data_IF_700746326641
#
_entry.id   IF_700746326641
#
_cell.length_a   1.000
_cell.length_b   1.000
_cell.length_c   1.000
_cell.angle_alpha   90.00
_cell.angle_beta   90.00
_cell.angle_gamma   90.00
#
_symmetry.space_group_name_H-M   'P 1'
#
loop_
_entity.id
_entity.type
_entity.pdbx_description
1 polymer ?
#
# COMPACT_ATOMS: atom_id res chain seq x y z
N UNK A 1 27.10 6.08 5.96
CA UNK A 1 26.55 6.90 5.02
C UNK A 1 24.87 6.01 5.07
N UNK A 2 24.24 6.61 5.11
CA UNK A 2 22.53 5.84 4.61
C UNK A 2 21.98 6.37 3.73
N UNK A 3 21.86 5.18 2.85
CA UNK A 3 21.21 4.84 1.84
C UNK A 3 19.60 5.05 1.61
N UNK A 4 18.46 6.01 1.58
CA UNK A 4 17.64 6.44 1.42
C UNK A 4 16.74 6.41 0.22
N UNK A 5 15.97 5.28 -0.49
CA UNK A 5 15.43 5.00 -1.36
C UNK A 5 14.81 5.98 -2.64
N UNK A 6 15.78 6.62 -3.47
CA UNK A 6 15.22 7.17 -4.79
C UNK A 6 13.78 6.82 -5.14
N UNK A 7 12.46 7.77 -5.41
CA UNK A 7 11.94 7.64 -5.99
C UNK A 7 11.96 7.57 -7.41
N UNK A 8 11.46 6.33 -8.03
CA UNK A 8 11.03 6.26 -9.26
C UNK A 8 9.95 5.80 -10.26
N UNK A 9 9.76 7.17 -11.28
CA UNK A 9 8.62 6.17 -12.40
C UNK A 9 8.67 5.75 -13.38
N UNK A 10 8.76 4.46 -13.36
CA UNK A 10 9.45 3.70 -14.47
C UNK A 10 8.06 3.66 -15.72
N UNK A 11 8.26 3.96 -16.67
CA UNK A 11 7.12 3.25 -17.54
C UNK A 11 8.23 1.99 -18.22
N UNK A 12 7.36 1.01 -18.69
CA UNK A 12 7.49 0.10 -19.46
C UNK A 12 6.58 -0.21 -20.79
N UNK A 13 7.34 0.12 -21.62
CA UNK A 13 6.87 -0.38 -23.11
C UNK A 13 7.40 -1.87 -23.55
N UNK A 14 6.59 -2.74 -23.52
CA UNK A 14 6.94 -3.84 -24.20
C UNK A 14 6.28 -4.26 -25.69
N UNK A 15 7.47 -4.57 -26.44
CA UNK A 15 7.33 -5.08 -28.00
C UNK A 15 7.22 -6.08 -27.78
N UNK A 16 6.22 -7.21 -28.14
CA UNK A 16 5.85 -8.43 -28.61
C UNK A 16 7.10 -9.35 -28.92
N UNK A 17 6.34 -10.64 -28.11
CA UNK A 17 6.36 -11.84 -29.37
C UNK A 17 5.49 -13.10 -28.65
N UNK A 18 4.68 -13.39 -29.68
CA UNK A 18 3.65 -14.51 -29.64
C UNK A 18 4.19 -15.64 -28.77
N UNK A 19 3.07 -16.35 -28.22
CA UNK A 19 1.97 -17.61 -28.73
C UNK A 19 1.01 -18.12 -28.05
N UNK A 20 -0.30 -18.36 -28.89
CA UNK A 20 -1.43 -19.05 -28.61
C UNK A 20 -2.10 -18.94 -27.48
N UNK A 21 -3.24 -17.78 -27.61
CA UNK A 21 -4.89 -17.88 -27.02
C UNK A 21 -5.35 -19.43 -26.91
N UNK A 22 -5.87 -19.70 -25.75
CA UNK A 22 -6.94 -20.90 -26.12
C UNK A 22 -8.22 -19.99 -25.34
N UNK A 23 -9.47 -20.15 -25.97
CA UNK A 23 -10.92 -19.76 -25.50
C UNK A 23 -11.23 -20.24 -24.74
N UNK A 24 -11.78 -19.79 -23.37
CA UNK A 24 -13.19 -20.17 -22.90
C UNK A 24 -14.34 -19.35 -23.14
N UNK A 25 -15.23 -19.26 -23.77
CA UNK A 25 -16.52 -18.79 -23.89
C UNK A 25 -17.57 -19.13 -22.96
N UNK A 26 -18.02 -18.14 -21.90
CA UNK A 26 -19.33 -18.74 -20.85
C UNK A 26 -20.32 -17.94 -20.93
N UNK A 27 -20.99 -18.60 -22.06
CA UNK A 27 -22.18 -18.09 -22.57
C UNK A 27 -23.61 -17.76 -21.23
N UNK A 28 -23.63 -16.75 -20.83
CA UNK A 28 -25.17 -16.59 -19.65
C UNK A 28 -25.96 -15.61 -20.50
N UNK A 29 -27.25 -16.08 -20.72
CA UNK A 29 -28.13 -15.47 -21.84
C UNK A 29 -28.98 -14.92 -20.26
N UNK A 30 -29.09 -13.70 -20.69
CA UNK A 30 -30.33 -12.72 -19.36
C UNK A 30 -31.45 -12.59 -20.85
N UNK A 31 -32.11 -13.20 -19.99
CA UNK A 31 -33.69 -12.75 -20.86
C UNK A 31 -33.90 -11.11 -20.02
N UNK A 32 -34.47 -10.29 -20.72
CA UNK A 32 -34.96 -9.28 -20.12
C UNK A 32 -36.76 -9.65 -20.08
N UNK A 33 -37.17 -9.39 -18.98
CA UNK A 33 -38.88 -9.34 -18.58
C UNK A 33 -38.39 -7.63 -17.92
N UNK A 34 -39.11 -6.81 -18.58
CA UNK A 34 -39.79 -5.78 -17.99
C UNK A 34 -41.13 -5.89 -16.80
N UNK A 35 -40.87 -5.73 -15.94
CA UNK A 35 -42.33 -5.49 -14.84
C UNK A 35 -41.85 -4.18 -13.88
N UNK A 36 -42.55 -3.00 -14.01
CA UNK A 36 -42.71 -2.33 -13.11
C UNK A 36 -42.97 -1.97 -12.02
N UNK A 37 -42.52 -2.12 -10.62
CA UNK A 37 -43.39 -1.66 -9.57
C UNK A 37 -42.44 -1.49 -8.36
N UNK A 38 -42.34 -0.51 -7.80
CA UNK A 38 -41.67 -0.16 -6.27
C UNK A 38 -41.11 -1.29 -5.55
N UNK A 39 -40.24 -2.37 -5.00
CA UNK A 39 -39.69 -2.50 -4.31
C UNK A 39 -38.12 -2.41 -3.62
N UNK A 40 -38.38 -2.05 -2.45
CA UNK A 40 -36.94 -1.77 -1.95
C UNK A 40 -36.23 -3.35 -1.96
N UNK A 41 -35.26 -3.07 -2.42
CA UNK A 41 -34.30 -4.84 -2.44
C UNK A 41 -33.47 -4.33 -1.43
N UNK A 42 -34.30 -5.37 0.47
CA UNK A 42 -33.80 -5.78 1.24
C UNK A 42 -32.31 -6.72 0.41
N UNK A 43 -31.29 -6.10 -0.14
CA UNK A 43 -30.39 -7.56 0.41
C UNK A 43 -29.95 -8.28 1.71
N UNK A 44 -30.44 -9.48 1.72
CA UNK A 44 -29.98 -9.92 3.15
C UNK A 44 -28.44 -10.69 2.50
N UNK A 45 -27.59 -9.50 3.66
CA UNK A 45 -26.27 -10.45 3.84
C UNK A 45 -26.48 -12.03 3.73
N UNK A 46 -25.86 -12.91 3.20
CA UNK A 46 -25.36 -14.41 3.66
C UNK A 46 -24.06 -14.44 4.03
N UNK A 47 -24.00 -14.49 5.41
CA UNK A 47 -22.60 -14.57 5.69
C UNK A 47 -22.25 -15.48 5.41
N UNK A 48 -21.37 -15.81 4.29
CA UNK A 48 -20.50 -16.89 4.21
C UNK A 48 -19.64 -16.98 5.21
N UNK A 49 -20.04 -17.89 6.06
CA UNK A 49 -19.26 -18.98 7.29
C UNK A 49 -17.95 -19.31 6.66
N UNK A 50 -16.80 -18.35 7.08
CA UNK A 50 -15.52 -18.34 6.55
C UNK A 50 -14.74 -19.74 7.87
N UNK A 51 -14.73 -21.11 7.40
CA UNK A 51 -13.87 -22.63 7.93
C UNK A 51 -13.29 -21.75 8.69
N UNK A 52 -12.70 -21.55 9.56
CA UNK A 52 -11.27 -21.05 10.51
C UNK A 52 -10.49 -21.80 10.06
N UNK A 53 -9.46 -21.09 10.00
CA UNK A 53 -8.18 -21.72 9.22
C UNK A 53 -7.87 -22.81 10.50
N UNK A 54 -7.20 -23.58 10.61
CA UNK A 54 -6.46 -24.53 11.70
C UNK A 54 -4.88 -24.24 12.29
N UNK A 55 -4.69 -24.21 13.25
CA UNK A 55 -2.93 -23.92 12.84
C UNK A 55 -2.23 -25.42 12.57
N UNK A 56 -1.34 -25.07 11.91
CA UNK A 56 -0.34 -26.23 11.42
C UNK A 56 0.42 -27.07 12.88
N UNK A 57 0.32 -28.47 12.64
CA UNK A 57 0.87 -29.19 13.27
C UNK A 57 2.64 -29.46 13.03
N UNK A 58 3.20 -29.11 14.14
CA UNK A 58 4.14 -29.96 13.65
C UNK A 58 4.36 -31.12 14.07
N UNK A 59 5.21 -32.45 12.75
CA UNK A 59 5.71 -33.50 12.61
C UNK A 59 6.68 -33.89 13.89
N UNK A 60 6.34 -35.18 14.90
CA UNK A 60 7.16 -35.36 15.74
C UNK A 60 8.07 -36.60 15.42
N UNK A 61 9.50 -35.87 15.57
CA UNK A 61 9.99 -36.92 14.87
C UNK A 61 11.42 -37.19 16.21
N UNK A 62 11.22 -38.19 16.90
CA UNK A 62 11.92 -38.84 18.15
C UNK A 62 13.46 -38.23 18.31
N UNK A 63 13.75 -37.26 18.56
CA UNK A 63 15.25 -37.36 18.73
C UNK A 63 16.21 -37.35 20.36
N UNK A 64 16.75 -38.20 20.73
CA UNK A 64 17.09 -38.15 21.99
C UNK A 64 18.59 -37.98 22.08
N UNK A 65 19.01 -37.43 23.67
CA UNK A 65 19.54 -36.73 24.06
C UNK A 65 20.16 -36.94 25.45
N UNK A 66 21.22 -37.20 25.44
CA UNK A 66 21.87 -37.47 27.11
C UNK A 66 22.95 -36.45 27.22
N UNK A 67 22.27 -35.95 28.43
CA UNK A 67 23.47 -35.52 29.06
C UNK A 67 23.44 -35.23 30.89
N UNK A 68 24.57 -35.57 31.25
CA UNK A 68 24.20 -35.88 32.84
C UNK A 68 23.82 -37.26 33.15
N UNK A 69 24.23 -38.12 32.86
CA UNK A 69 22.92 -39.64 32.69
C UNK A 69 21.32 -39.38 32.31
N UNK A 70 20.97 -38.28 32.13
CA UNK A 70 19.69 -37.88 32.02
C UNK A 70 19.60 -38.32 30.52
N UNK A 71 18.35 -39.03 29.98
CA UNK A 71 17.94 -39.10 28.63
C UNK A 71 16.99 -38.24 28.14
N UNK A 72 16.68 -37.65 28.01
CA UNK A 72 15.63 -36.69 26.94
C UNK A 72 15.64 -36.93 25.32
N UNK A 73 13.95 -37.24 25.42
CA UNK A 73 13.36 -37.18 24.18
C UNK A 73 12.99 -36.11 23.71
N UNK A 74 13.36 -35.47 23.00
CA UNK A 74 12.76 -34.21 21.79
C UNK A 74 12.12 -34.68 20.89
N UNK A 75 11.06 -34.49 20.78
CA UNK A 75 9.95 -34.95 19.28
C UNK A 75 10.25 -33.56 18.09
N UNK A 76 10.48 -32.43 18.86
CA UNK A 76 10.77 -31.09 17.74
C UNK A 76 12.28 -30.78 17.29
N UNK A 77 13.01 -31.26 17.70
CA UNK A 77 14.25 -31.03 17.70
C UNK A 77 14.82 -30.51 16.22
N UNK A 78 14.02 -31.01 15.22
CA UNK A 78 13.98 -30.83 14.12
C UNK A 78 14.12 -29.04 13.48
N UNK A 79 13.17 -28.54 14.39
CA UNK A 79 12.60 -27.14 14.09
C UNK A 79 14.17 -26.50 14.69
N UNK A 80 15.15 -26.85 15.35
CA UNK A 80 16.51 -26.25 15.57
C UNK A 80 17.29 -26.30 14.54
N UNK A 81 17.49 -25.75 13.61
CA UNK A 81 18.37 -26.05 12.55
C UNK A 81 19.16 -24.73 12.47
N UNK A 82 20.79 -24.32 13.04
CA UNK A 82 21.33 -23.40 13.24
C UNK A 82 21.54 -22.73 12.00
N UNK A 83 21.89 -23.60 10.89
CA UNK A 83 21.96 -23.04 9.76
C UNK A 83 20.90 -22.46 8.76
N UNK A 84 19.45 -22.31 9.35
CA UNK A 84 18.66 -21.80 8.44
C UNK A 84 18.26 -22.24 7.47
N UNK A 85 18.52 -23.44 7.20
CA UNK A 85 18.41 -24.05 5.63
C UNK A 85 17.64 -25.47 5.35
N UNK A 86 17.01 -25.63 6.58
CA UNK A 86 16.37 -27.17 6.31
C UNK A 86 15.00 -26.79 6.28
N UNK A 87 14.89 -27.45 4.53
CA UNK A 87 13.41 -27.37 3.96
C UNK A 87 11.86 -27.67 4.67
N UNK A 88 12.57 -28.33 5.64
CA UNK A 88 10.90 -29.14 6.18
C UNK A 88 10.50 -28.24 7.57
N UNK A 89 11.72 -27.21 8.03
CA UNK A 89 11.70 -26.51 9.28
C UNK A 89 11.09 -25.02 8.49
N UNK A 90 11.76 -24.41 7.63
CA UNK A 90 11.35 -23.67 6.70
C UNK A 90 9.65 -23.19 6.80
N UNK A 91 9.18 -24.43 6.04
CA UNK A 91 7.99 -25.24 5.39
C UNK A 91 6.95 -24.86 6.61
N UNK A 92 7.37 -25.43 7.88
CA UNK A 92 6.45 -25.39 8.59
C UNK A 92 6.22 -24.12 9.60
N UNK A 93 7.34 -23.30 9.44
CA UNK A 93 7.81 -22.19 9.86
C UNK A 93 6.89 -20.86 8.97
N UNK A 94 6.70 -20.89 7.46
CA UNK A 94 5.62 -20.86 6.75
C UNK A 94 4.69 -20.64 6.68
N UNK A 95 3.95 -22.35 7.52
CA UNK A 95 2.70 -22.10 7.61
C UNK A 95 2.19 -21.45 8.69
N UNK A 96 3.23 -21.86 9.81
CA UNK A 96 2.82 -20.77 11.04
C UNK A 96 2.66 -18.94 10.67
N UNK A 97 3.42 -18.67 9.93
CA UNK A 97 3.12 -17.62 9.32
C UNK A 97 1.83 -17.01 8.76
N UNK A 98 1.64 -17.94 8.08
CA UNK A 98 0.59 -18.37 7.17
C UNK A 98 -0.78 -17.81 7.64
N UNK A 99 -0.96 -19.14 8.70
CA UNK A 99 -2.07 -19.04 9.99
C UNK A 99 -2.01 -17.92 10.57
N UNK A 100 -0.94 -17.31 10.94
CA UNK A 100 -0.92 -15.98 12.21
C UNK A 100 -1.33 -14.92 11.22
N UNK A 101 -0.99 -14.76 9.74
CA UNK A 101 -1.41 -14.13 9.09
C UNK A 101 -3.15 -13.80 8.54
N UNK A 102 -3.55 -15.14 8.75
CA UNK A 102 -4.80 -15.84 8.30
C UNK A 102 -5.91 -15.17 9.76
N UNK A 103 -5.25 -15.40 10.49
CA UNK A 103 -6.23 -14.82 11.98
C UNK A 103 -6.11 -13.25 12.78
N UNK A 104 -4.54 -12.47 11.97
CA UNK A 104 -3.99 -11.10 12.21
C UNK A 104 -5.08 -9.85 11.76
N UNK A 105 -5.92 -9.15 12.12
CA UNK A 105 -6.31 -8.34 12.07
C UNK A 105 -5.40 -7.09 12.54
N UNK A 106 -4.65 -5.96 12.27
CA UNK A 106 -3.72 -5.04 12.49
C UNK A 106 -4.37 -4.12 13.32
N UNK A 107 -4.36 -3.78 14.68
CA UNK A 107 -4.94 -2.46 15.07
C UNK A 107 -3.83 -1.48 15.20
N UNK A 108 -4.42 -0.45 14.36
CA UNK A 108 -3.45 0.98 13.71
C UNK A 108 -3.71 1.69 15.10
N UNK A 109 -5.17 2.14 15.16
CA UNK A 109 -5.47 3.26 16.45
C UNK A 109 -6.36 2.92 17.25
N UNK A 110 -6.53 3.66 18.28
CA UNK A 110 -7.74 3.57 18.98
C UNK A 110 -8.31 4.70 19.30
N UNK A 111 -9.97 5.29 19.87
CA UNK A 111 -10.28 6.64 19.88
C UNK A 111 -10.89 6.11 21.26
N UNK A 112 -10.96 6.19 22.37
CA UNK A 112 -11.49 6.13 23.63
C UNK A 112 -13.25 7.43 23.53
N UNK A 113 -14.29 6.81 23.80
CA UNK A 113 -15.23 7.86 24.15
C UNK A 113 -15.69 7.99 25.93
N UNK A 114 -16.77 8.29 26.08
CA UNK A 114 -17.56 7.82 27.41
C UNK A 114 -18.04 6.76 27.52
N UNK A 115 -18.42 6.37 26.33
CA UNK A 115 -19.39 5.17 26.35
C UNK A 115 -19.08 4.06 24.87
N UNK A 116 -18.17 4.73 24.22
CA UNK A 116 -17.83 3.80 22.93
C UNK A 116 -16.49 3.86 23.25
N UNK A 117 -15.28 2.79 22.55
CA UNK A 117 -14.43 2.44 21.91
C UNK A 117 -14.16 2.18 20.19
N UNK A 118 -13.63 3.03 19.77
CA UNK A 118 -13.25 2.84 18.44
C UNK A 118 -12.14 2.41 18.13
N UNK A 119 -11.93 1.42 17.01
CA UNK A 119 -10.92 0.64 17.00
C UNK A 119 -10.75 0.82 15.27
N UNK A 120 -9.64 1.31 14.89
CA UNK A 120 -9.10 1.51 13.22
C UNK A 120 -8.01 0.57 13.42
N UNK A 121 -8.71 -0.29 12.44
CA UNK A 121 -7.81 -1.78 12.09
C UNK A 121 -7.35 -1.88 10.56
N UNK A 122 -6.70 -2.64 10.45
CA UNK A 122 -6.12 -3.26 9.10
C UNK A 122 -6.81 -4.48 8.93
N UNK A 123 -7.34 -4.90 7.63
CA UNK A 123 -6.91 -6.29 7.52
C UNK A 123 -7.16 -6.30 5.51
N UNK A 124 -6.14 -7.53 5.06
CA UNK A 124 -5.82 -7.30 4.07
C UNK A 124 -5.05 -6.15 3.22
N UNK A 125 -4.85 -5.39 4.10
CA UNK A 125 -4.41 -3.33 3.59
C UNK A 125 -5.43 -3.01 3.47
N UNK A 126 -6.36 -2.89 3.57
CA UNK A 126 -7.22 -2.30 3.74
C UNK A 126 -7.81 -1.87 5.12
N UNK A 127 -8.03 -0.58 5.55
CA UNK A 127 -8.49 0.38 6.71
C UNK A 127 -10.04 -0.09 6.74
N UNK A 128 -10.15 -0.37 8.23
CA UNK A 128 -11.79 -0.92 8.96
C UNK A 128 -11.76 -0.15 10.53
N UNK A 129 -12.82 0.36 10.56
CA UNK A 129 -13.32 1.23 11.87
C UNK A 129 -14.10 0.08 12.49
N UNK A 130 -14.12 -0.28 13.31
CA UNK A 130 -14.89 -0.91 14.00
C UNK A 130 -14.96 -0.23 15.82
N UNK A 131 -16.54 -0.16 16.01
CA UNK A 131 -16.94 0.39 17.35
C UNK A 131 -17.73 -0.01 17.89
N UNK A 132 -16.98 -0.26 19.68
CA UNK A 132 -17.47 -0.92 20.33
C UNK A 132 -18.08 -0.55 21.35
N UNK A 133 -19.73 -0.48 22.02
CA UNK A 133 -19.79 0.05 23.16
C UNK A 133 -19.21 -0.61 24.50
N UNK A 134 -18.73 0.67 25.56
CA UNK A 134 -18.13 0.46 26.79
C UNK A 134 -19.10 -0.13 27.68
N UNK A 135 -19.15 -0.11 28.70
CA UNK A 135 -19.86 -0.75 29.99
C UNK A 135 -20.58 0.81 30.84
N UNK A 136 -21.37 0.75 31.73
CA UNK A 136 -21.14 2.35 32.47
C UNK A 136 -19.81 2.63 33.27
N UNK A 137 -20.16 4.03 33.19
CA UNK A 137 -19.08 4.16 34.34
C UNK A 137 -18.67 3.44 35.82
N UNK A 138 -17.79 2.63 35.97
CA UNK A 138 -17.27 2.15 37.26
C UNK A 138 -17.63 0.60 37.21
N UNK A 139 -18.63 0.13 36.25
CA UNK A 139 -18.31 -0.94 35.70
C UNK A 139 -17.28 -1.88 34.92
N UNK A 140 -16.73 -3.19 35.28
CA UNK A 140 -15.45 -3.87 34.90
C UNK A 140 -15.60 -4.08 33.41
N UNK A 141 -14.56 -3.50 32.39
CA UNK A 141 -14.33 -3.96 31.15
C UNK A 141 -13.72 -5.56 31.37
N UNK A 142 -14.73 -6.49 31.21
CA UNK A 142 -14.48 -8.02 31.12
C UNK A 142 -14.17 -8.36 29.67
N UNK A 143 -14.96 -7.35 28.48
CA UNK A 143 -14.41 -8.21 27.38
C UNK A 143 -15.54 -7.31 26.57
N UNK A 144 -14.56 -6.75 24.89
CA UNK A 144 -15.60 -6.46 23.86
C UNK A 144 -16.49 -7.02 23.35
N UNK A 145 -18.09 -6.77 23.50
CA UNK A 145 -18.98 -7.90 22.45
C UNK A 145 -19.74 -6.74 21.50
N UNK A 146 -19.75 -7.49 20.57
CA UNK A 146 -21.05 -6.68 19.75
C UNK A 146 -20.35 -5.73 18.79
N UNK A 147 -19.08 -5.63 18.17
CA UNK A 147 -18.36 -4.68 17.54
C UNK A 147 -19.35 -4.51 16.24
N UNK A 148 -19.56 -3.01 15.62
CA UNK A 148 -20.23 -2.67 14.61
C UNK A 148 -19.04 -1.99 13.54
N UNK A 149 -19.47 -2.73 12.48
CA UNK A 149 -18.08 -2.20 11.36
C UNK A 149 -19.03 -0.86 10.77
N UNK A 150 -17.96 0.01 10.76
CA UNK A 150 -18.42 1.30 9.61
C UNK A 150 -18.43 0.79 8.18
N UNK A 151 -19.75 1.09 7.96
CA UNK A 151 -19.60 0.91 6.20
C UNK A 151 -19.10 2.17 5.27
N UNK A 152 -18.11 1.40 4.59
CA UNK A 152 -18.31 2.89 3.59
C UNK A 152 -18.27 2.81 2.04
N UNK A 153 -18.54 3.67 1.33
CA UNK A 153 -19.31 4.18 0.42
C UNK A 153 -18.25 3.09 -0.78
N UNK A 154 -16.53 3.15 -1.08
CA UNK A 154 -16.64 2.70 -1.88
C UNK A 154 -15.52 1.52 -1.49
N UNK A 155 -15.44 0.10 -2.01
CA UNK A 155 -14.35 -0.52 -2.21
C UNK A 155 -13.45 -0.97 -1.67
N UNK A 156 -12.26 0.38 -1.89
CA UNK A 156 -11.52 0.74 -1.64
C UNK A 156 -10.90 1.75 -1.19
N UNK A 157 -10.98 2.62 -0.03
CA UNK A 157 -10.70 3.85 0.30
C UNK A 157 -9.71 4.12 1.25
N UNK A 158 -9.56 5.14 2.10
CA UNK A 158 -8.85 5.52 2.99
C UNK A 158 -9.54 5.79 3.80
N UNK A 159 -9.38 5.74 5.41
CA UNK A 159 -10.46 6.22 6.62
C UNK A 159 -9.05 6.76 7.28
N UNK A 160 -9.54 8.02 7.96
CA UNK A 160 -8.22 8.54 9.05
C UNK A 160 -8.98 8.91 10.27
N UNK A 161 -8.77 9.04 11.31
CA UNK A 161 -9.35 9.78 12.21
C UNK A 161 -8.99 11.17 12.27
N UNK A 162 -10.63 11.65 13.20
CA UNK A 162 -10.36 13.20 13.45
C UNK A 162 -11.18 13.60 15.11
N UNK A 163 -10.27 14.51 15.80
CA UNK A 163 -10.68 14.88 16.82
C UNK A 163 -11.87 14.97 16.98
N UNK A 164 -12.46 13.90 18.00
CA UNK A 164 -13.84 13.73 18.49
C UNK A 164 -14.26 14.89 19.68
N UNK A 165 -15.36 14.92 20.69
CA UNK A 165 -15.35 14.99 22.22
C UNK A 165 -15.72 14.05 22.36
N UNK A 166 -14.42 13.68 23.97
CA UNK A 166 -14.96 12.61 24.29
C UNK A 166 -16.14 11.89 24.93
N UNK A 167 -17.00 13.24 24.88
CA UNK A 167 -18.79 12.94 25.48
C UNK A 167 -19.67 12.77 24.48
N UNK A 168 -19.34 12.67 23.36
CA UNK A 168 -20.18 12.60 22.07
C UNK A 168 -20.65 11.24 21.79
N UNK A 169 -21.14 10.99 21.12
CA UNK A 169 -21.64 9.61 20.50
C UNK A 169 -21.00 10.00 19.08
N UNK A 170 -20.54 11.38 18.27
CA UNK A 170 -20.38 11.40 16.95
C UNK A 170 -19.30 11.21 16.81
N UNK A 171 -18.72 10.20 16.05
CA UNK A 171 -17.40 10.25 16.02
C UNK A 171 -17.02 11.05 14.61
N UNK A 172 -16.05 11.79 13.95
CA UNK A 172 -15.52 12.32 13.22
C UNK A 172 -14.25 11.62 12.73
N UNK A 173 -14.34 11.52 10.88
CA UNK A 173 -13.31 11.32 10.56
C UNK A 173 -13.02 11.83 9.21
N UNK A 174 -12.40 11.28 8.68
CA UNK A 174 -11.78 11.60 6.96
C UNK A 174 -12.21 10.80 6.22
N UNK A 175 -12.31 10.68 4.76
CA UNK A 175 -13.02 9.97 4.22
C UNK A 175 -12.45 9.89 2.75
N UNK A 176 -11.91 9.32 1.65
CA UNK A 176 -11.37 9.61 0.69
C UNK A 176 -11.22 8.19 0.09
N UNK A 177 -10.95 7.69 -1.46
CA UNK A 177 -10.75 6.70 -2.71
C UNK A 177 -10.36 7.52 -3.77
N UNK A 178 -9.59 6.77 -4.29
CA UNK A 178 -8.99 6.86 -5.90
C UNK A 178 -10.23 7.53 -6.93
N UNK A 179 -11.55 7.49 -6.71
CA UNK A 179 -12.34 8.30 -7.03
C UNK A 179 -13.22 9.30 -6.67
N UNK A 180 -13.18 8.90 -5.01
CA UNK A 180 -14.22 10.03 -4.12
C UNK A 180 -13.30 10.93 -3.62
N UNK A 181 -12.87 12.11 -3.93
CA UNK A 181 -12.75 13.34 -2.98
C UNK A 181 -12.71 13.32 -1.68
N UNK A 182 -11.49 13.64 -0.69
CA UNK A 182 -11.71 14.12 0.24
C UNK A 182 -12.59 15.02 1.19
N UNK A 183 -13.13 14.26 2.24
CA UNK A 183 -14.28 14.29 2.79
C UNK A 183 -14.61 14.31 4.11
N UNK A 184 -15.36 14.63 4.87
CA UNK A 184 -15.55 14.51 6.13
C UNK A 184 -16.64 14.18 6.38
N UNK A 185 -17.02 13.26 7.49
CA UNK A 185 -17.96 12.89 7.79
C UNK A 185 -18.19 12.69 9.61
N UNK A 186 -19.41 12.67 9.98
CA UNK A 186 -19.88 12.66 11.25
C UNK A 186 -20.54 11.32 11.10
N UNK A 187 -20.13 10.53 12.46
CA UNK A 187 -20.77 9.14 12.21
C UNK A 187 -21.45 9.15 13.49
N UNK A 188 -22.77 8.84 13.59
CA UNK A 188 -23.57 8.61 14.76
C UNK A 188 -23.36 7.08 15.33
N UNK A 189 -22.24 6.83 16.48
CA UNK A 189 -22.38 5.61 16.67
C UNK A 189 -23.34 4.28 17.41
N UNK A 190 -24.39 5.74 18.12
CA UNK A 190 -25.59 4.82 18.13
C UNK A 190 -26.41 4.20 17.31
N UNK A 191 -26.19 5.15 16.20
CA UNK A 191 -27.72 4.70 15.62
C UNK A 191 -26.67 3.87 14.26
N UNK A 192 -25.93 3.99 13.97
CA UNK A 192 -24.90 3.64 12.98
C UNK A 192 -24.79 4.66 11.69
N UNK A 193 -25.43 5.98 11.66
CA UNK A 193 -25.67 6.89 10.28
C UNK A 193 -24.50 7.52 10.15
N UNK A 194 -23.93 7.48 8.86
CA UNK A 194 -23.24 8.68 8.43
C UNK A 194 -23.63 10.06 7.77
N UNK A 195 -23.51 11.15 8.41
CA UNK A 195 -23.74 12.51 7.81
C UNK A 195 -22.26 13.35 7.10
N UNK A 196 -22.23 13.36 5.58
CA UNK A 196 -21.56 14.08 5.37
C UNK A 196 -21.59 15.80 5.69
N UNK A 197 -19.96 16.24 6.35
CA UNK A 197 -20.01 17.39 6.80
C UNK A 197 -19.29 18.53 5.63
N UNK A 198 -18.53 17.87 5.19
CA UNK A 198 -17.73 18.67 3.94
C UNK A 198 -17.20 17.65 2.65
N UNK A 199 -17.39 18.06 1.88
CA UNK A 199 -16.74 16.97 0.45
C UNK A 199 -15.74 18.41 -0.34
N UNK A 200 -14.36 18.37 -0.68
CA UNK A 200 -13.08 18.70 -1.09
C UNK A 200 -14.31 19.05 -2.72
N UNK A 201 -14.45 20.39 -2.96
CA UNK A 201 -14.97 20.49 -4.65
C UNK A 201 -13.65 20.40 -5.78
N UNK A 202 -13.94 19.41 -6.48
CA UNK A 202 -12.99 19.43 -7.66
C UNK A 202 -13.75 19.98 -8.86
N UNK A 203 -12.84 20.88 -8.93
CA UNK A 203 -13.11 21.86 -10.46
C UNK A 203 -13.17 21.13 -11.89
N UNK A 204 -14.06 21.95 -12.73
CA UNK A 204 -13.67 20.90 -14.22
C UNK A 204 -14.52 20.45 -14.32
N UNK A 205 -15.43 19.86 -13.75
CA UNK A 205 -16.33 18.71 -14.42
C UNK A 205 -16.23 17.30 -14.10
N UNK A 206 -15.43 17.14 -12.90
CA UNK A 206 -15.43 15.63 -12.36
C UNK A 206 -16.40 15.41 -11.73
N UNK A 207 -16.68 13.85 -12.44
CA UNK A 207 -17.88 13.19 -12.08
C UNK A 207 -17.04 12.01 -11.50
N UNK A 208 -17.33 11.23 -10.42
CA UNK A 208 -16.78 10.36 -9.76
C UNK A 208 -17.24 9.48 -10.50
N UNK A 209 -18.50 9.06 -11.16
CA UNK A 209 -19.20 7.92 -11.85
C UNK A 209 -18.42 7.67 -13.05
N UNK A 210 -17.80 8.31 -13.55
CA UNK A 210 -16.67 8.49 -14.93
C UNK A 210 -15.67 7.45 -14.38
N UNK A 211 -15.09 6.69 -13.39
CA UNK A 211 -13.94 6.26 -13.09
C UNK A 211 -14.70 4.37 -12.66
N UNK A 212 -13.73 3.82 -12.53
CA UNK A 212 -14.02 2.50 -11.97
C UNK A 212 -12.40 2.13 -11.09
N UNK A 213 -12.52 1.97 -9.83
CA UNK A 213 -11.74 1.24 -9.15
C UNK A 213 -12.03 -0.15 -9.15
N UNK A 214 -10.53 -0.78 -8.99
CA UNK A 214 -10.30 -2.29 -8.46
C UNK A 214 -9.04 -2.34 -7.52
N UNK A 215 -9.28 -3.60 -6.80
CA UNK A 215 -7.72 -4.13 -6.14
C UNK A 215 -7.61 -5.85 -6.97
N UNK A 216 -6.10 -5.80 -7.25
CA UNK A 216 -5.94 -6.79 -7.72
C UNK A 216 -4.60 -7.50 -6.76
N UNK A 217 -4.28 -8.72 -6.61
CA UNK A 217 -3.22 -9.33 -6.02
C UNK A 217 -2.15 -9.85 -7.56
N UNK A 218 -0.96 -9.14 -7.13
CA UNK A 218 0.19 -9.65 -7.82
C UNK A 218 1.23 -10.84 -6.94
N UNK A 219 1.96 -12.20 -7.57
CA UNK A 219 2.14 -13.21 -7.03
C UNK A 219 3.64 -12.89 -7.00
N UNK A 220 4.63 -12.75 -6.02
CA UNK A 220 6.02 -12.24 -5.77
C UNK A 220 6.90 -13.78 -5.57
N UNK A 221 7.68 -13.39 -6.23
CA UNK A 221 8.50 -14.96 -6.51
C UNK A 221 8.44 -15.95 -5.63
N UNK A 222 8.28 -15.45 -4.61
CA UNK A 222 8.37 -16.64 -3.21
C UNK A 222 6.84 -16.90 -2.37
N UNK A 223 5.70 -16.36 -3.49
CA UNK A 223 4.46 -16.58 -3.89
C UNK A 223 3.62 -15.26 -2.98
N UNK A 224 4.18 -14.85 -1.91
CA UNK A 224 3.36 -13.30 -1.55
C UNK A 224 2.71 -12.53 -2.49
N UNK A 225 1.10 -12.58 -1.70
CA UNK A 225 0.30 -11.90 -2.86
C UNK A 225 0.47 -10.51 -2.40
N UNK A 226 1.01 -9.32 -3.30
CA UNK A 226 0.95 -7.98 -3.20
C UNK A 226 -0.47 -7.40 -4.16
N UNK A 227 -1.10 -6.67 -2.98
CA UNK A 227 -1.83 -6.23 -3.35
C UNK A 227 -1.65 -5.04 -3.88
N UNK A 228 -2.56 -4.38 -4.87
CA UNK A 228 -2.85 -3.15 -6.09
C UNK A 228 -4.03 -2.60 -6.69
N UNK A 229 -3.81 -1.20 -5.79
CA UNK A 229 -4.91 -0.99 -6.21
C UNK A 229 -5.15 0.06 -7.55
N UNK A 230 -6.11 0.01 -8.17
CA UNK A 230 -6.55 0.62 -9.80
C UNK A 230 -7.10 1.47 -10.06
N UNK A 231 -7.14 2.59 -10.55
CA UNK A 231 -8.23 3.43 -10.87
C UNK A 231 -8.01 3.69 -12.00
N UNK A 232 -8.88 3.99 -12.87
CA UNK A 232 -8.83 4.36 -14.60
C UNK A 232 -10.16 5.03 -15.03
N UNK A 233 -10.68 6.10 -15.98
CA UNK A 233 -11.79 6.19 -16.79
C UNK A 233 -12.02 5.34 -17.61
N UNK A 234 -13.68 4.69 -17.40
CA UNK A 234 -14.41 3.37 -17.91
C UNK A 234 -14.29 3.73 -19.55
N UNK A 235 -14.22 5.27 -19.88
CA UNK A 235 -14.59 5.19 -21.69
C UNK A 235 -13.51 5.35 -22.48
N UNK A 236 -12.65 5.29 -21.45
CA UNK A 236 -10.84 5.82 -22.38
C UNK A 236 -10.08 4.14 -22.24
N UNK A 237 -10.34 3.76 -21.19
CA UNK A 237 -9.42 2.51 -20.91
C UNK A 237 -10.13 1.27 -22.00
N UNK A 238 -8.94 0.92 -22.35
CA UNK A 238 -9.46 -0.54 -23.17
C UNK A 238 -9.23 -2.09 -22.16
N UNK A 239 -8.26 -1.75 -21.64
CA UNK A 239 -7.99 -3.46 -20.71
C UNK A 239 -6.86 -4.07 -21.69
N UNK A 240 -6.23 -4.07 -22.87
CA UNK A 240 -6.44 -4.50 -23.84
C UNK A 240 -4.70 -4.95 -23.52
N UNK A 241 -3.94 -4.37 -22.98
CA UNK A 241 -2.66 -4.18 -22.68
C UNK A 241 -1.77 -2.80 -23.65
N UNK A 242 -2.59 -2.20 -24.52
CA UNK A 242 -1.93 -1.12 -25.24
C UNK A 242 -2.31 0.35 -23.98
N UNK A 243 -3.01 0.43 -23.13
CA UNK A 243 -3.06 1.33 -22.46
C UNK A 243 -1.81 1.67 -21.22
N UNK A 244 -1.81 3.14 -21.55
CA UNK A 244 -0.41 3.64 -20.64
C UNK A 244 -0.94 3.36 -19.12
N UNK A 245 0.26 2.98 -17.94
CA UNK A 245 0.02 2.76 -16.86
C UNK A 245 0.79 3.13 -16.16
N UNK A 246 0.74 4.11 -15.05
CA UNK A 246 1.56 4.54 -13.79
C UNK A 246 1.40 4.03 -12.85
N UNK A 247 2.17 3.25 -12.61
CA UNK A 247 2.73 2.40 -11.19
C UNK A 247 3.43 3.09 -10.38
N UNK A 248 2.91 3.32 -9.40
CA UNK A 248 3.38 3.78 -7.72
C UNK A 248 3.86 2.99 -7.06
N UNK A 249 4.54 3.52 -6.17
CA UNK A 249 5.04 2.41 -4.85
C UNK A 249 6.44 3.22 -3.78
N UNK A 250 6.29 2.61 -2.79
CA UNK A 250 7.43 3.62 -1.44
C UNK A 250 7.85 2.29 -0.86
N UNK A 251 7.09 1.43 -0.27
CA UNK A 251 7.55 0.10 0.46
C UNK A 251 8.96 0.33 1.35
N UNK A 252 8.69 1.06 2.54
CA UNK A 252 9.44 1.39 3.99
C UNK A 252 9.07 1.80 4.73
N UNK A 253 9.73 1.77 6.21
CA UNK A 253 9.37 2.27 7.13
C UNK A 253 8.22 2.03 8.00
N UNK A 254 7.45 0.40 7.51
CA UNK A 254 5.89 0.33 7.58
C UNK A 254 4.84 1.34 7.67
N UNK A 255 5.41 2.21 6.46
CA UNK A 255 4.07 3.22 6.02
C UNK A 255 3.46 2.26 4.67
N UNK A 256 2.59 2.19 5.30
CA UNK A 256 1.68 2.12 3.91
C UNK A 256 1.53 3.17 2.73
N UNK A 257 1.59 2.91 1.66
CA UNK A 257 0.83 4.34 0.66
C UNK A 257 -0.52 4.18 0.99
N UNK A 258 -0.52 5.30 2.33
CA UNK A 258 -1.67 5.74 2.85
C UNK A 258 -1.52 7.18 2.77
N UNK A 259 -2.62 8.15 2.44
CA UNK A 259 -2.09 9.56 2.56
C UNK A 259 -2.32 10.46 3.86
N UNK A 260 -1.10 10.34 4.46
CA UNK A 260 -0.21 11.14 5.54
C UNK A 260 0.53 10.92 6.44
N UNK A 261 0.97 11.78 7.85
CA UNK A 261 2.24 11.09 8.25
C UNK A 261 1.87 11.59 9.87
N UNK A 262 2.83 10.64 10.68
CA UNK A 262 2.28 10.57 12.39
C UNK A 262 3.80 10.74 13.34
N UNK A 263 3.63 11.48 14.33
CA UNK A 263 4.97 11.79 15.15
C UNK A 263 5.23 10.58 16.49
N UNK A 264 4.29 9.56 16.45
CA UNK A 264 4.68 8.74 17.83
C UNK A 264 5.99 7.71 17.98
N UNK A 265 6.74 7.71 17.14
CA UNK A 265 7.82 7.38 17.14
C UNK A 265 9.00 7.71 18.31
N UNK A 266 8.49 8.51 18.95
CA UNK A 266 9.45 9.02 19.73
C UNK A 266 9.29 8.27 21.28
N UNK A 267 8.50 7.28 21.60
CA UNK A 267 8.09 6.49 22.94
C UNK A 267 9.21 5.04 22.94
N UNK A 268 9.77 5.18 21.55
CA UNK A 268 10.82 3.35 21.26
C UNK A 268 12.02 3.71 21.22
N UNK A 269 12.27 5.28 21.02
CA UNK A 269 13.91 5.68 21.14
C UNK A 269 14.23 5.97 22.35
N UNK A 270 13.23 6.35 23.20
CA UNK A 270 13.83 6.95 24.87
C UNK A 270 13.61 5.86 25.32
N UNK A 271 13.78 4.13 24.84
CA UNK A 271 13.37 3.31 25.60
C UNK A 271 14.81 2.16 25.13
N UNK A 272 15.98 2.60 24.40
CA UNK A 272 16.52 2.00 23.72
C UNK A 272 16.71 1.01 22.67
N UNK A 273 15.64 0.94 21.59
CA UNK A 273 15.41 0.12 20.73
C UNK A 273 16.06 1.23 19.36
N UNK A 274 16.65 0.30 18.70
CA UNK A 274 17.09 0.63 17.45
C UNK A 274 15.89 0.10 16.35
N UNK A 275 15.95 1.41 15.34
CA UNK A 275 15.11 0.70 14.18
C UNK A 275 15.48 1.36 12.86
N UNK A 276 16.04 0.64 12.36
CA UNK A 276 16.30 0.01 10.94
C UNK A 276 17.56 0.08 10.33
N UNK A 277 17.78 -1.01 9.70
CA UNK A 277 18.51 -1.45 8.46
C UNK A 277 20.24 -1.62 8.90
N UNK A 278 20.88 -2.83 8.81
CA UNK A 278 22.09 -3.32 8.69
C UNK A 278 22.80 -1.94 8.77
N UNK A 279 24.12 -2.71 10.23
CA UNK A 279 25.20 -2.07 9.88
C UNK A 279 26.08 -2.52 9.06
N UNK A 280 26.23 -1.22 8.26
CA UNK A 280 27.35 -1.09 6.90
C UNK A 280 28.55 -2.17 7.68
N UNK A 281 29.57 -1.66 8.90
CA UNK A 281 30.23 -2.10 9.37
C UNK A 281 30.57 -3.85 9.37
N UNK A 282 29.40 -4.24 9.54
CA UNK A 282 29.02 -5.55 9.26
C UNK A 282 29.32 -6.01 8.05
N UNK A 283 29.96 -7.04 7.90
CA UNK A 283 30.07 -7.52 5.96
C UNK A 283 28.73 -7.97 5.51
N UNK A 284 28.23 -8.79 6.30
CA UNK A 284 26.64 -9.27 5.58
C UNK A 284 25.92 -8.14 5.26
N UNK A 285 25.79 -7.27 6.29
CA UNK A 285 25.20 -6.08 5.70
C UNK A 285 25.36 -5.22 5.09
N UNK A 286 26.31 -4.95 4.56
CA UNK A 286 27.69 -4.34 3.52
C UNK A 286 27.16 -4.52 2.44
N UNK A 287 27.48 -6.02 2.16
CA UNK A 287 27.23 -6.52 0.92
C UNK A 287 25.60 -6.54 0.44
N UNK A 288 24.68 -7.08 1.11
CA UNK A 288 22.95 -6.89 1.51
C UNK A 288 22.74 -5.97 1.06
N UNK A 289 23.28 -4.46 1.62
CA UNK A 289 22.73 -3.21 0.77
C UNK A 289 23.31 -3.04 -0.45
N UNK A 290 24.58 -3.38 -0.30
CA UNK A 290 25.35 -3.02 -1.91
C UNK A 290 24.66 -3.66 -2.79
N UNK A 291 23.92 -5.05 -2.84
CA UNK A 291 23.02 -5.76 -3.63
C UNK A 291 21.84 -4.68 -4.56
N UNK A 292 21.24 -3.78 -3.73
CA UNK A 292 20.41 -3.00 -3.63
C UNK A 292 20.24 -1.81 -4.26
N UNK A 293 21.54 -1.31 -3.42
CA UNK A 293 21.86 0.30 -3.75
C UNK A 293 21.78 0.71 -5.27
N UNK A 294 20.97 1.89 -5.71
CA UNK A 294 20.85 2.01 -7.11
C UNK A 294 22.18 2.65 -7.37
N UNK A 295 22.54 3.94 -6.76
CA UNK A 295 24.25 4.05 -7.50
C UNK A 295 24.94 2.64 -7.65
N UNK A 296 25.37 1.80 -6.85
CA UNK A 296 26.28 0.79 -7.04
C UNK A 296 26.30 -0.16 -8.10
N UNK A 297 25.09 -0.48 -8.45
CA UNK A 297 24.35 -1.39 -9.35
C UNK A 297 23.96 -0.93 -11.01
N UNK A 298 24.15 0.68 -10.81
CA UNK A 298 24.33 1.24 -12.31
C UNK A 298 24.93 0.53 -13.17
N UNK A 299 25.02 0.10 -14.25
CA UNK A 299 25.92 -0.81 -15.19
C UNK A 299 25.84 -0.34 -16.45
N UNK A 300 26.42 -0.80 -17.42
CA UNK A 300 26.43 -0.75 -18.98
C UNK A 300 25.10 -1.57 -20.09
N UNK A 301 23.94 -0.98 -19.90
CA UNK A 301 22.60 -1.28 -20.53
C UNK A 301 21.51 -0.01 -20.64
N UNK A 302 20.66 -0.58 -21.48
CA UNK A 302 19.98 0.31 -21.88
C UNK A 302 19.07 0.83 -20.64
N UNK A 303 18.38 1.64 -20.65
CA UNK A 303 17.67 2.40 -19.12
C UNK A 303 16.53 2.98 -19.82
N UNK A 304 15.28 3.07 -19.12
CA UNK A 304 13.59 4.03 -19.87
C UNK A 304 14.04 5.59 -19.85
N UNK A 305 13.38 6.18 -20.36
CA UNK A 305 13.19 7.39 -19.95
C UNK A 305 13.26 7.94 -18.28
N UNK A 306 14.18 8.68 -17.69
CA UNK A 306 14.07 8.90 -16.39
C UNK A 306 14.22 10.44 -16.23
N UNK A 307 13.17 11.08 -15.55
CA UNK A 307 13.34 12.08 -14.88
C UNK A 307 13.41 11.97 -13.06
N UNK A 308 15.01 12.73 -12.59
CA UNK A 308 15.07 12.51 -11.47
C UNK A 308 14.96 13.99 -10.80
N UNK A 309 13.81 13.86 -9.98
CA UNK A 309 13.88 15.30 -8.73
C UNK A 309 14.58 15.12 -7.69
N UNK A 310 14.69 16.63 -7.31
CA UNK A 310 15.74 16.99 -5.80
C UNK A 310 15.64 18.28 -5.12
N UNK A 311 15.26 18.07 -4.08
CA UNK A 311 15.67 19.74 -3.34
C UNK A 311 17.41 20.38 -2.88
N UNK A 312 18.01 21.08 -3.01
CA UNK A 312 19.02 21.21 -3.06
C UNK A 312 19.38 21.94 -1.24
N UNK A 313 17.97 21.95 -0.90
CA UNK A 313 18.31 22.19 0.52
C UNK A 313 16.94 20.97 1.41
N UNK A 314 17.00 20.02 0.88
CA UNK A 314 16.25 18.61 1.66
C UNK A 314 17.05 18.01 2.86
N UNK A 315 16.92 18.29 3.54
CA UNK A 315 17.18 17.72 5.12
C UNK A 315 17.02 15.92 5.45
N UNK A 316 16.61 15.89 4.42
CA UNK A 316 15.94 14.21 4.61
C UNK A 316 16.67 13.21 3.65
N UNK A 317 16.66 13.39 2.27
CA UNK A 317 17.71 13.20 1.54
C UNK A 317 18.71 14.09 0.57
N UNK A 318 19.72 14.14 0.85
CA UNK A 318 20.62 15.10 0.51
C UNK A 318 20.88 15.04 -1.20
N UNK A 319 20.77 15.97 -1.84
CA UNK A 319 20.73 16.35 -3.47
C UNK A 319 22.11 15.33 -3.63
N UNK A 320 23.27 15.56 -3.23
CA UNK A 320 24.16 14.65 -3.92
C UNK A 320 23.70 13.44 -4.17
N UNK A 321 23.09 12.54 -3.35
CA UNK A 321 22.58 11.02 -3.70
C UNK A 321 22.04 10.72 -5.19
N UNK A 322 21.16 11.92 -5.25
CA UNK A 322 20.27 11.80 -6.81
C UNK A 322 21.08 12.40 -8.07
N UNK A 323 22.02 13.43 -7.59
CA UNK A 323 22.94 13.69 -8.65
C UNK A 323 24.26 13.25 -8.79
N UNK A 324 24.67 12.08 -8.10
CA UNK A 324 25.57 11.13 -8.43
C UNK A 324 25.12 9.95 -9.07
N UNK A 325 23.85 9.84 -8.59
CA UNK A 325 22.95 8.69 -9.49
C UNK A 325 22.91 9.33 -11.10
N UNK A 326 22.04 10.30 -11.26
CA UNK A 326 22.01 10.99 -12.57
C UNK A 326 23.39 10.81 -13.31
N UNK A 327 24.66 11.17 -12.84
CA UNK A 327 25.68 11.24 -13.20
C UNK A 327 26.30 9.82 -13.32
N UNK A 328 26.19 9.20 -13.27
CA UNK A 328 26.51 7.84 -12.83
C UNK A 328 25.58 6.85 -14.09
N UNK A 329 24.44 7.15 -14.26
CA UNK A 329 23.35 6.88 -15.43
C UNK A 329 24.45 7.46 -16.94
N UNK A 330 24.48 8.50 -16.99
CA UNK A 330 24.81 9.03 -18.36
C UNK A 330 25.94 8.37 -18.49
N UNK A 331 26.99 8.33 -17.78
CA UNK A 331 28.41 7.48 -17.94
C UNK A 331 28.22 5.93 -18.26
N UNK A 332 27.43 4.83 -18.09
CA UNK A 332 27.16 3.93 -18.30
C UNK A 332 25.44 3.28 -19.21
N UNK A 333 24.77 4.20 -19.16
CA UNK A 333 23.52 4.03 -20.46
C UNK A 333 24.20 3.86 -21.47
N UNK A 334 23.48 3.27 -22.43
CA UNK A 334 23.64 2.28 -23.80
C UNK A 334 22.58 3.16 -24.52
N UNK A 335 21.42 3.33 -24.41
CA UNK A 335 20.79 3.87 -25.18
C UNK A 335 20.46 5.77 -24.81
N UNK A 336 19.85 5.74 -25.50
CA UNK A 336 19.47 7.29 -26.21
C UNK A 336 18.93 7.96 -25.36
N UNK A 337 17.93 6.85 -24.80
CA UNK A 337 16.48 7.52 -24.14
C UNK A 337 16.64 8.64 -22.87
N UNK A 338 15.67 9.51 -22.58
CA UNK A 338 15.79 10.89 -22.05
C UNK A 338 15.95 10.90 -20.63
N UNK A 339 16.80 11.53 -20.35
CA UNK A 339 17.22 11.22 -18.39
C UNK A 339 17.75 13.09 -18.33
N UNK A 340 16.52 13.20 -17.50
CA UNK A 340 16.51 15.07 -16.82
C UNK A 340 16.86 14.81 -15.61
N UNK A 341 17.61 15.84 -14.96
CA UNK A 341 17.47 15.97 -13.81
C UNK A 341 17.09 17.27 -13.33
N UNK A 342 16.11 17.67 -12.37
CA UNK A 342 15.65 18.88 -11.55
C UNK A 342 15.56 19.20 -10.36
N UNK A 343 16.93 19.63 -10.12
CA UNK A 343 17.10 20.03 -8.64
C UNK A 343 16.20 21.74 -8.74
N UNK A 344 15.80 21.51 -7.54
CA UNK A 344 15.00 22.43 -7.29
C UNK A 344 15.98 23.30 -6.18
N UNK A 345 16.58 24.66 -6.44
CA UNK A 345 17.63 25.16 -5.76
C UNK A 345 16.82 26.31 -4.19
N UNK A 346 15.77 26.26 -4.31
CA UNK A 346 15.02 27.19 -2.93
C UNK A 346 14.41 26.11 -2.50
N UNK A 347 14.05 24.54 -3.39
CA UNK A 347 13.09 23.93 -2.00
C UNK A 347 13.98 22.73 -1.38
N UNK A 348 12.87 21.81 -0.41
CA UNK A 348 13.65 21.16 0.50
C UNK A 348 13.14 19.76 0.02
N UNK A 349 12.94 18.78 0.66
CA UNK A 349 12.06 17.47 0.83
C UNK A 349 10.89 17.38 -0.41
N UNK A 350 9.36 18.74 0.14
CA UNK A 350 8.52 18.31 -0.55
C UNK A 350 8.38 19.09 -1.90
N UNK A 351 9.40 19.89 -2.55
CA UNK A 351 9.72 20.29 -2.96
C UNK A 351 9.23 22.01 -2.84
N UNK A 352 8.53 22.89 -4.01
CA UNK A 352 7.98 24.18 -3.72
C UNK A 352 6.98 23.80 -2.57
N UNK A 353 6.76 24.81 -1.50
CA UNK A 353 5.65 24.61 -1.25
C UNK A 353 4.22 25.88 -1.55
N UNK A 354 4.38 26.08 -2.23
CA UNK A 354 3.09 27.49 -2.83
C UNK A 354 2.59 26.91 -3.74
N UNK A 355 1.45 27.23 -3.37
CA UNK A 355 0.46 25.99 -4.55
C UNK A 355 0.37 26.49 -6.01
N UNK A 356 1.02 27.50 -6.14
CA UNK A 356 1.19 27.54 -7.74
C UNK A 356 2.38 27.02 -8.14
N UNK A 357 3.29 26.96 -7.38
CA UNK A 357 4.75 26.25 -7.76
C UNK A 357 3.98 24.76 -7.85
N UNK A 358 3.56 24.34 -6.90
CA UNK A 358 3.14 22.88 -7.16
C UNK A 358 2.45 22.15 -7.99
N UNK A 359 1.80 23.23 -8.58
CA UNK A 359 1.24 22.68 -9.82
C UNK A 359 1.87 22.89 -11.08
N UNK A 360 2.99 23.56 -11.16
CA UNK A 360 3.94 23.52 -11.95
C UNK A 360 4.97 22.80 -12.32
N UNK A 361 5.26 22.17 -11.11
CA UNK A 361 6.10 20.91 -10.72
C UNK A 361 5.53 19.42 -11.10
N UNK A 362 3.96 19.56 -10.53
CA UNK A 362 3.40 18.35 -11.18
C UNK A 362 2.91 18.66 -12.83
N UNK A 363 2.69 19.98 -12.70
CA UNK A 363 2.36 19.67 -15.19
C UNK A 363 3.48 19.33 -15.48
N UNK A 364 4.90 20.05 -15.17
CA UNK A 364 6.19 19.54 -15.62
C UNK A 364 6.03 17.93 -15.73
N UNK A 365 5.97 17.24 -14.27
CA UNK A 365 6.43 15.67 -14.59
C UNK A 365 5.07 14.78 -15.11
N UNK A 366 4.19 15.02 -15.11
CA UNK A 366 2.81 15.24 -16.70
C UNK A 366 3.65 15.16 -17.92
N UNK A 367 4.02 16.41 -18.22
CA UNK A 367 4.82 16.89 -19.19
C UNK A 367 5.65 15.53 -19.77
N UNK A 368 7.02 15.47 -19.15
CA UNK A 368 7.71 14.23 -19.07
C UNK A 368 6.66 13.29 -19.34
N UNK A 369 6.53 12.50 -18.51
CA UNK A 369 5.32 10.84 -19.03
C UNK A 369 4.82 11.21 -20.23
N UNK A 370 4.22 11.91 -20.69
CA UNK A 370 2.95 12.15 -21.68
C UNK A 370 4.27 12.27 -22.81
N UNK A 371 5.34 12.93 -23.08
CA UNK A 371 6.01 13.01 -24.63
C UNK A 371 6.88 11.56 -24.23
N UNK A 372 7.17 11.11 -23.08
CA UNK A 372 8.20 9.25 -22.91
C UNK A 372 7.48 8.52 -23.38
N UNK A 373 5.72 8.81 -23.48
CA UNK A 373 4.65 7.92 -23.97
C UNK A 373 4.50 8.08 -25.13
N UNK A 374 5.06 9.31 -25.76
CA UNK A 374 4.41 9.65 -27.17
C UNK A 374 2.93 10.15 -27.57
N UNK A 375 2.92 10.85 -26.23
CA UNK A 375 1.12 11.47 -26.03
C UNK A 375 1.13 12.79 -26.16
N UNK A 376 2.14 13.73 -26.60
CA UNK A 376 2.09 15.21 -26.81
C UNK A 376 2.07 15.33 -28.78
N UNK A 377 1.11 15.74 -28.97
CA UNK A 377 0.68 15.94 -30.34
C UNK A 377 2.34 16.51 -31.10
N UNK A 378 3.15 16.39 -32.31
CA UNK A 378 4.35 17.26 -32.45
C UNK A 378 3.79 18.58 -32.78
N UNK A 379 4.93 19.53 -33.13
CA UNK A 379 4.49 20.69 -33.47
C UNK A 379 4.23 20.42 -34.36
N UNK A 380 3.67 20.28 -35.29
CA UNK A 380 3.19 20.05 -36.79
C UNK A 380 1.65 19.61 -37.43
N UNK A 381 0.90 19.26 -36.74
CA UNK A 381 -0.50 19.02 -36.92
C UNK A 381 -1.62 20.37 -37.30
N UNK A 382 -1.02 21.00 -37.44
CA UNK A 382 -2.04 22.29 -37.59
C UNK A 382 -1.43 23.10 -39.22
N UNK A 383 -0.92 21.71 -40.34
CA UNK A 383 -1.34 22.41 -41.36
C UNK A 383 -1.67 21.80 -42.03
N UNK A 384 -3.66 21.53 -42.76
CA UNK A 384 -4.23 21.12 -43.76
C UNK A 384 -5.94 20.73 -42.91
#
# INVERSE_FOLDING_TARGET
MMMRRMHFVVSHHHHQRSVKSVVYALLLSFSLSSNNSNNVAVIRSTATMTTQAQPPVAKKVPHQMELFGDVRVDNYYWLRDDSRSNPDMLSYLQQENAFTDSLIVKIQDIQLFNDHLVVYERENGLPKVTIYGLPDVGEPLKSLQGGHLVEFIDPIYSVDPSESQFNSSILRFYYSSMKTPPSVYDYDMKTGVSVLKKIETVLGGFDASNYFIERKWANAPDGTQIPISIVYRKDLVKLDGSDPLLLYGYGSYEACIDPNFKASRLSLLDRGFIYEWGDPRKEEFYFYMKSYSPVDNVKAQNYPDILVTAGLNDPRVMYSEPAKFVAKLRDLKTDDNLLLFKCELGAGHFSKSGRFEKLQEDAFTYAFIMKSLNMIPGHGSEQN
#
